data_IF_590446504230
#
_entry.id   IF_590446504230
#
_cell.length_a   1.000
_cell.length_b   1.000
_cell.length_c   1.000
_cell.angle_alpha   90.00
_cell.angle_beta   90.00
_cell.angle_gamma   90.00
#
_symmetry.space_group_name_H-M   'P 1'
#
loop_
_entity.id
_entity.type
_entity.pdbx_description
1 polymer ?
#
# COMPACT_ATOMS: atom_id res chain seq x y z
N UNK A 1 39.58 37.56 45.19
CA UNK A 1 39.04 37.95 43.29
C UNK A 1 39.00 36.50 42.99
N UNK A 2 37.91 35.63 43.13
CA UNK A 2 36.94 34.26 42.93
C UNK A 2 37.48 34.19 41.84
N UNK A 3 37.89 33.41 40.90
CA UNK A 3 37.55 33.44 39.47
C UNK A 3 36.42 32.66 38.67
N UNK A 4 35.28 33.47 38.05
CA UNK A 4 34.24 32.63 37.62
C UNK A 4 34.82 31.66 36.69
N UNK A 5 34.89 30.11 37.09
CA UNK A 5 34.71 29.40 35.79
C UNK A 5 33.56 29.75 34.97
N UNK A 6 33.86 30.08 33.74
CA UNK A 6 32.47 29.50 32.42
C UNK A 6 32.36 28.52 32.55
N UNK A 7 31.34 28.08 32.86
CA UNK A 7 30.44 26.82 32.59
C UNK A 7 29.71 26.69 31.10
N UNK A 8 30.66 26.77 30.03
CA UNK A 8 29.76 26.88 28.73
C UNK A 8 29.35 25.61 28.55
N UNK A 9 28.44 25.38 27.72
CA UNK A 9 27.34 24.07 27.63
C UNK A 9 27.98 23.66 26.86
N UNK A 10 28.34 22.07 27.03
CA UNK A 10 28.63 21.13 25.80
C UNK A 10 28.00 21.07 24.59
N UNK A 11 28.13 21.36 23.06
CA UNK A 11 26.86 21.00 22.22
C UNK A 11 26.39 19.96 22.67
N UNK A 12 25.27 19.61 22.36
CA UNK A 12 23.98 18.66 22.79
C UNK A 12 24.46 17.62 21.54
N UNK A 13 24.82 16.21 22.33
CA UNK A 13 24.82 15.29 20.71
C UNK A 13 24.16 15.14 19.86
N UNK A 14 24.83 15.32 18.80
CA UNK A 14 23.87 15.63 17.33
C UNK A 14 22.78 14.59 17.54
N UNK A 15 21.65 14.94 16.95
CA UNK A 15 20.34 13.93 17.00
C UNK A 15 20.73 12.35 16.17
N UNK A 16 20.45 11.43 16.57
CA UNK A 16 20.78 10.12 16.17
C UNK A 16 19.75 10.49 14.68
N UNK A 17 20.36 10.58 14.01
CA UNK A 17 19.34 10.06 12.77
C UNK A 17 18.90 8.85 11.93
N UNK A 18 17.58 8.57 11.72
CA UNK A 18 17.01 7.58 11.23
C UNK A 18 18.27 7.13 9.89
N UNK A 19 18.68 5.80 9.46
CA UNK A 19 19.30 5.76 8.31
C UNK A 19 17.76 5.82 7.00
N UNK A 20 17.78 6.07 6.15
CA UNK A 20 16.97 5.89 5.42
C UNK A 20 16.63 4.33 4.88
N UNK A 21 17.36 3.24 4.86
CA UNK A 21 17.44 2.07 4.38
C UNK A 21 16.44 1.44 5.51
N UNK A 22 16.51 1.91 6.64
CA UNK A 22 15.79 1.32 7.97
C UNK A 22 14.46 1.90 7.67
N UNK A 23 14.19 3.28 7.44
CA UNK A 23 12.97 3.71 7.23
C UNK A 23 12.18 2.64 5.86
N UNK A 24 13.08 2.43 4.76
CA UNK A 24 12.70 1.79 3.49
C UNK A 24 12.59 0.55 3.70
N UNK A 25 12.58 -0.49 4.95
CA UNK A 25 12.78 -1.54 5.44
C UNK A 25 11.06 -1.37 5.72
N UNK A 26 10.93 -0.63 6.42
CA UNK A 26 9.08 -1.03 6.58
C UNK A 26 7.96 -1.33 5.56
N UNK A 27 8.55 -0.72 4.36
CA UNK A 27 7.62 -1.14 3.05
C UNK A 27 7.16 -2.63 3.05
N UNK A 28 8.53 -3.72 3.58
CA UNK A 28 8.13 -5.07 3.70
C UNK A 28 6.72 -5.21 4.36
N UNK A 29 6.63 -4.51 5.63
CA UNK A 29 5.83 -4.74 6.49
C UNK A 29 4.06 -4.43 6.28
N UNK A 30 4.45 -3.06 5.26
CA UNK A 30 2.84 -2.69 4.59
C UNK A 30 2.27 -3.30 3.49
N UNK A 31 3.51 -3.42 2.69
CA UNK A 31 3.33 -4.02 1.14
C UNK A 31 2.74 -5.99 1.01
N UNK A 32 3.63 -6.48 1.80
CA UNK A 32 3.67 -7.78 1.78
C UNK A 32 2.01 -8.17 2.27
N UNK A 33 1.88 -7.80 3.69
CA UNK A 33 0.13 -8.29 3.97
C UNK A 33 -0.60 -7.53 3.00
N UNK A 34 -0.83 -6.66 2.22
CA UNK A 34 -2.03 -6.24 1.89
C UNK A 34 -2.00 -7.26 0.67
N UNK A 35 -1.42 -6.54 -0.14
CA UNK A 35 -1.02 -7.82 -1.74
C UNK A 35 -1.31 -9.20 -1.42
N UNK A 36 -0.51 -9.69 -0.61
CA UNK A 36 -1.47 -11.56 0.04
C UNK A 36 -3.15 -10.74 0.02
N UNK A 37 -3.09 -10.34 0.89
CA UNK A 37 -4.92 -9.69 1.29
C UNK A 37 -5.77 -10.05 -0.28
N UNK A 38 -5.39 -8.66 -0.66
CA UNK A 38 -5.98 -8.47 -2.16
C UNK A 38 -5.79 -9.54 -3.40
N UNK A 39 -4.56 -10.34 -3.32
CA UNK A 39 -4.31 -11.18 -4.77
C UNK A 39 -4.89 -12.65 -4.58
N UNK A 40 -5.26 -12.89 -3.21
CA UNK A 40 -5.53 -14.12 -2.80
C UNK A 40 -7.00 -14.28 -2.25
N UNK A 41 -7.39 -13.08 -1.71
CA UNK A 41 -8.70 -13.37 -1.17
C UNK A 41 -10.19 -14.26 -1.38
N UNK A 42 -10.04 -13.96 -2.83
CA UNK A 42 -11.11 -13.62 -3.72
C UNK A 42 -10.99 -15.18 -4.40
N UNK A 43 -9.71 -16.02 -3.87
CA UNK A 43 -9.56 -17.27 -4.24
C UNK A 43 -9.75 -18.44 -3.52
N UNK A 44 -9.37 -17.64 -2.21
CA UNK A 44 -9.58 -18.43 -1.32
C UNK A 44 -11.37 -18.36 -0.91
N UNK A 45 -11.66 -17.33 -0.53
CA UNK A 45 -12.99 -17.52 0.03
C UNK A 45 -13.83 -18.20 -1.07
N UNK A 46 -14.12 -17.22 -2.24
CA UNK A 46 -15.10 -17.69 -3.32
C UNK A 46 -14.77 -19.23 -4.24
N UNK A 47 -13.56 -19.24 -4.20
CA UNK A 47 -13.52 -20.21 -4.77
C UNK A 47 -13.04 -21.72 -4.05
N UNK A 48 -12.01 -21.52 -3.51
CA UNK A 48 -11.68 -23.06 -2.65
C UNK A 48 -12.64 -23.16 -1.19
N UNK A 49 -13.22 -21.98 -1.24
CA UNK A 49 -14.58 -22.35 0.68
C UNK A 49 -15.66 -22.19 0.15
N UNK A 50 -15.68 -22.30 -1.00
CA UNK A 50 -17.08 -21.86 -1.92
C UNK A 50 -18.14 -21.11 -1.04
N UNK A 51 -17.96 -19.71 -0.68
CA UNK A 51 -18.74 -18.52 -0.39
C UNK A 51 -19.51 -17.97 -1.47
N UNK A 52 -20.58 -18.15 -1.48
CA UNK A 52 -21.46 -17.21 -2.32
C UNK A 52 -20.59 -15.83 -2.55
N UNK A 53 -20.51 -15.05 -4.07
CA UNK A 53 -20.22 -14.29 -4.73
C UNK A 53 -20.86 -13.12 -4.12
N UNK A 54 -22.29 -13.28 -3.79
CA UNK A 54 -23.13 -11.89 -3.77
C UNK A 54 -22.73 -11.38 -2.25
N UNK A 55 -22.36 -12.55 -1.65
CA UNK A 55 -22.32 -12.42 -0.16
C UNK A 55 -20.63 -11.91 0.04
N UNK A 56 -19.74 -12.53 -0.40
CA UNK A 56 -18.22 -11.75 -0.45
C UNK A 56 -18.24 -9.82 -0.90
N UNK A 57 -19.14 -10.13 -1.87
CA UNK A 57 -19.08 -8.63 -2.63
C UNK A 57 -19.65 -7.37 -1.66
N UNK A 58 -21.26 -7.99 -0.82
CA UNK A 58 -21.77 -7.44 0.11
C UNK A 58 -20.58 -7.55 1.09
N UNK A 59 -19.73 -8.14 1.66
CA UNK A 59 -18.91 -7.66 2.66
C UNK A 59 -17.71 -6.65 2.10
N UNK A 60 -17.53 -6.44 1.01
CA UNK A 60 -15.95 -6.12 0.41
C UNK A 60 -17.00 -4.38 0.09
N UNK A 61 -18.24 -4.29 0.36
CA UNK A 61 -19.13 -3.14 -0.11
C UNK A 61 -18.56 -2.40 1.54
N UNK A 62 -19.27 -3.11 2.38
CA UNK A 62 -19.05 -2.83 3.61
C UNK A 62 -17.25 -2.41 4.01
N UNK A 63 -16.77 -3.25 3.60
CA UNK A 63 -15.39 -3.20 3.60
C UNK A 63 -14.94 -1.48 3.09
N UNK A 64 -15.01 -1.46 2.19
CA UNK A 64 -15.06 -0.46 1.32
C UNK A 64 -15.53 0.87 1.87
N UNK A 65 -16.75 1.39 2.27
CA UNK A 65 -16.86 2.64 3.29
C UNK A 65 -15.82 2.67 4.48
N UNK A 66 -16.19 1.09 5.31
CA UNK A 66 -15.70 1.46 6.45
C UNK A 66 -13.61 2.20 5.85
N UNK A 67 -12.88 1.46 4.99
CA UNK A 67 -11.95 2.24 4.67
C UNK A 67 -12.04 3.53 4.64
N UNK A 68 -12.97 4.03 3.95
CA UNK A 68 -13.13 5.30 3.76
C UNK A 68 -13.47 6.43 4.83
N UNK A 69 -13.88 5.73 6.06
CA UNK A 69 -13.92 6.74 6.87
C UNK A 69 -12.48 6.30 8.35
N UNK A 70 -11.75 5.52 7.97
CA UNK A 70 -11.33 4.86 8.88
C UNK A 70 -9.96 5.64 8.64
N UNK A 71 -9.51 5.73 7.69
CA UNK A 71 -8.04 6.62 6.82
C UNK A 71 -7.75 7.85 7.64
N UNK A 72 -9.01 8.80 7.48
CA UNK A 72 -8.75 10.20 8.34
C UNK A 72 -9.22 10.38 9.81
N UNK A 73 -9.74 9.31 10.13
CA UNK A 73 -9.93 8.75 11.87
C UNK A 73 -8.37 8.61 11.81
N UNK A 74 -7.86 7.67 11.64
CA UNK A 74 -6.80 6.99 12.85
C UNK A 74 -5.34 7.85 12.30
N UNK A 75 -5.38 8.66 11.44
CA UNK A 75 -4.75 10.12 10.71
C UNK A 75 -4.04 10.72 11.80
N UNK A 76 -5.86 11.76 12.14
CA UNK A 76 -6.68 12.20 13.54
C UNK A 76 -5.92 11.54 14.81
N UNK A 77 -6.11 10.62 15.11
CA UNK A 77 -6.10 10.04 15.99
C UNK A 77 -4.43 10.00 16.55
N UNK A 78 -3.80 9.04 16.05
CA UNK A 78 -2.57 9.19 15.58
C UNK A 78 -1.97 10.74 15.92
N UNK A 79 -2.15 11.53 15.21
CA UNK A 79 -1.78 13.09 15.20
C UNK A 79 -2.07 13.57 16.91
N UNK A 80 -2.78 13.28 17.79
CA UNK A 80 -2.97 13.72 19.27
C UNK A 80 -2.31 12.38 20.09
N UNK A 81 -1.76 11.75 19.57
CA UNK A 81 -0.77 10.59 20.41
C UNK A 81 0.18 11.53 21.03
N UNK A 82 0.58 11.09 22.61
CA UNK A 82 1.48 11.95 22.69
C UNK A 82 2.34 10.58 24.04
N UNK A 83 3.02 10.00 23.61
CA UNK A 83 3.86 8.67 24.16
C UNK A 83 5.09 8.89 24.40
N UNK A 84 5.78 8.45 25.19
CA UNK A 84 7.66 8.70 25.35
C UNK A 84 8.14 7.84 24.56
N UNK A 85 7.52 6.78 23.61
CA UNK A 85 7.97 6.36 22.20
C UNK A 85 7.67 7.21 20.74
N UNK A 86 7.49 8.54 21.24
CA UNK A 86 6.76 9.55 19.85
C UNK A 86 5.31 9.46 19.70
N UNK A 87 4.95 9.79 18.52
CA UNK A 87 3.24 10.07 18.15
C UNK A 87 3.00 9.17 17.35
N UNK A 88 4.10 8.34 16.50
CA UNK A 88 3.47 7.42 15.56
C UNK A 88 3.92 5.98 15.60
N UNK A 89 5.29 5.64 16.04
CA UNK A 89 5.68 4.81 16.35
C UNK A 89 4.75 3.71 17.69
N UNK A 90 3.90 4.50 18.53
CA UNK A 90 3.07 3.09 19.24
C UNK A 90 2.15 2.61 18.48
N UNK A 91 1.55 3.42 17.17
CA UNK A 91 0.16 2.51 16.07
C UNK A 91 1.00 1.75 15.47
N UNK A 92 2.70 1.64 14.73
CA UNK A 92 3.29 0.85 13.96
C UNK A 92 3.67 -0.48 15.44
N UNK A 93 4.08 -0.05 16.07
CA UNK A 93 4.25 -1.02 17.01
C UNK A 93 2.79 -2.48 17.81
N UNK A 94 1.72 -1.35 17.66
CA UNK A 94 0.68 -2.00 18.27
C UNK A 94 0.03 -2.82 16.79
N UNK A 95 -0.19 -1.70 15.81
CA UNK A 95 -0.72 -2.11 14.75
C UNK A 95 0.16 -3.66 13.71
N UNK A 96 1.37 -3.52 13.86
CA UNK A 96 1.79 -4.43 12.70
C UNK A 96 1.48 -5.95 13.69
N UNK A 97 1.87 -6.51 15.30
CA UNK A 97 1.10 -7.38 15.60
C UNK A 97 -0.52 -7.69 15.13
N UNK A 98 -1.67 -6.92 15.50
CA UNK A 98 -2.48 -6.90 14.83
C UNK A 98 -3.35 -7.18 13.59
N UNK A 99 -2.38 -6.48 12.80
CA UNK A 99 -2.82 -7.12 11.67
C UNK A 99 -2.63 -8.22 11.11
N UNK A 100 -0.88 -8.71 11.75
CA UNK A 100 -0.43 -10.15 11.60
C UNK A 100 -1.47 -10.88 12.06
N UNK A 101 -2.27 -10.80 12.99
CA UNK A 101 -2.97 -11.70 13.74
C UNK A 101 -4.25 -12.03 12.87
N UNK A 102 -5.11 -10.73 12.72
CA UNK A 102 -6.38 -10.79 11.83
C UNK A 102 -5.82 -11.31 10.41
N UNK A 103 -5.29 -11.07 9.81
CA UNK A 103 -4.26 -11.43 8.50
C UNK A 103 -4.01 -13.26 8.41
N UNK A 104 -3.41 -13.62 9.39
CA UNK A 104 -3.68 -15.06 9.68
C UNK A 104 -5.01 -15.73 9.95
N UNK A 105 -5.42 -15.24 10.98
CA UNK A 105 -7.00 -15.48 10.89
C UNK A 105 -7.92 -15.40 10.06
N UNK A 106 -7.56 -14.28 8.93
CA UNK A 106 -8.62 -14.72 7.67
C UNK A 106 -7.95 -15.13 6.96
N UNK A 107 -6.96 -16.05 6.78
CA UNK A 107 -6.19 -17.16 5.79
C UNK A 107 -6.33 -18.43 6.55
N UNK A 108 -7.07 -18.58 7.81
CA UNK A 108 -7.10 -20.12 8.80
C UNK A 108 -8.44 -20.21 8.78
N UNK A 109 -9.61 -19.80 8.61
CA UNK A 109 -10.84 -20.23 9.20
C UNK A 109 -11.06 -21.52 9.20
N UNK A 110 -11.30 -21.76 10.57
CA UNK A 110 -11.71 -22.91 11.22
C UNK A 110 -12.50 -24.22 10.00
N UNK A 111 -12.50 -24.92 9.72
CA UNK A 111 -13.01 -25.88 8.94
C UNK A 111 -14.26 -26.23 8.85
N UNK A 112 -14.85 -26.12 10.61
CA UNK A 112 -15.97 -26.39 10.63
C UNK A 112 -16.87 -25.20 10.11
N UNK A 113 -16.55 -24.45 9.84
CA UNK A 113 -17.70 -22.97 9.42
C UNK A 113 -17.80 -22.97 7.86
N UNK A 114 -19.19 -23.03 8.17
CA UNK A 114 -19.50 -23.03 6.61
C UNK A 114 -20.96 -21.93 6.43
N UNK A 115 -21.65 -21.65 5.17
CA UNK A 115 -22.50 -20.52 5.04
C UNK A 115 -22.33 -19.02 5.56
N UNK A 116 -23.45 -18.93 7.06
CA UNK A 116 -23.18 -17.80 7.59
C UNK A 116 -21.91 -17.88 7.97
N UNK A 117 -21.66 -18.74 9.14
CA UNK A 117 -20.42 -18.81 9.99
C UNK A 117 -19.00 -18.00 9.33
N UNK A 118 -19.45 -18.74 7.95
CA UNK A 118 -17.76 -18.43 7.46
C UNK A 118 -18.33 -16.93 6.64
N UNK A 119 -19.12 -16.24 6.74
CA UNK A 119 -19.00 -15.12 5.96
C UNK A 119 -19.11 -13.79 6.80
N UNK A 120 -19.40 -14.52 8.17
CA UNK A 120 -19.21 -13.73 9.46
C UNK A 120 -17.83 -13.52 10.02
N UNK A 121 -17.08 -14.73 9.55
CA UNK A 121 -15.87 -15.21 10.00
C UNK A 121 -14.70 -14.07 9.05
N UNK A 122 -15.17 -13.88 7.92
CA UNK A 122 -14.84 -13.59 6.79
C UNK A 122 -14.83 -11.47 6.93
N UNK A 123 -16.20 -11.36 7.30
CA UNK A 123 -16.21 -9.76 7.40
C UNK A 123 -15.71 -9.18 8.62
N UNK A 124 -15.44 -10.02 9.71
CA UNK A 124 -14.62 -9.88 10.89
C UNK A 124 -13.31 -9.76 10.75
N UNK A 125 -12.35 -10.49 9.85
CA UNK A 125 -11.34 -10.61 9.71
C UNK A 125 -10.30 -9.83 8.50
N UNK A 126 -11.56 -9.15 7.45
CA UNK A 126 -11.32 -8.63 6.59
C UNK A 126 -11.35 -7.44 7.28
N UNK A 127 -12.36 -6.73 7.67
CA UNK A 127 -12.41 -5.79 8.35
C UNK A 127 -11.21 -5.13 9.00
N UNK A 128 -10.91 -6.05 10.18
CA UNK A 128 -10.36 -6.00 10.97
C UNK A 128 -8.95 -6.09 10.24
N UNK A 129 -8.30 -7.05 9.24
CA UNK A 129 -6.93 -6.70 8.74
C UNK A 129 -7.01 -5.30 7.95
N UNK A 130 -7.88 -4.47 7.28
CA UNK A 130 -7.81 -3.51 6.41
C UNK A 130 -7.51 -2.09 7.52
N UNK A 131 -8.71 -2.32 8.74
CA UNK A 131 -8.21 -1.46 9.82
C UNK A 131 -7.02 -1.40 10.10
N UNK A 132 -6.38 -2.54 10.31
CA UNK A 132 -4.47 -2.16 11.25
C UNK A 132 -3.58 -1.97 10.14
N UNK A 133 -4.16 -2.25 8.77
CA UNK A 133 -3.67 -2.38 7.18
C UNK A 133 -3.42 0.01 7.12
N UNK A 134 -4.48 -0.19 7.16
CA UNK A 134 -4.68 1.57 7.30
C UNK A 134 -4.17 2.11 8.60
N UNK A 135 -4.00 1.39 9.68
CA UNK A 135 -3.69 2.58 10.28
C UNK A 135 -1.90 2.64 10.21
N UNK A 136 -1.37 1.05 9.69
CA UNK A 136 -0.05 1.06 9.34
C UNK A 136 0.64 1.93 8.16
N UNK A 137 -0.43 1.89 7.28
CA UNK A 137 0.32 2.62 6.19
C UNK A 137 -0.08 4.40 6.04
N UNK A 138 -1.07 5.14 6.98
CA UNK A 138 -1.35 6.22 7.58
C UNK A 138 -0.02 6.32 8.57
N UNK A 139 0.65 5.84 9.44
CA UNK A 139 1.13 5.87 10.36
C UNK A 139 3.01 6.58 9.73
N UNK A 140 2.97 5.12 8.78
CA UNK A 140 4.09 4.85 8.23
C UNK A 140 4.78 6.25 6.79
N UNK A 141 3.49 6.40 6.22
CA UNK A 141 4.00 8.05 5.54
C UNK A 141 4.02 9.00 5.91
N UNK A 142 3.27 9.01 7.20
CA UNK A 142 3.35 10.40 8.09
C UNK A 142 4.92 10.65 8.45
N UNK A 143 5.87 9.27 8.58
CA UNK A 143 7.09 9.59 9.48
C UNK A 143 8.22 10.11 8.44
N UNK A 144 7.93 9.80 6.88
CA UNK A 144 8.81 10.59 6.09
C UNK A 144 9.09 11.62 6.14
N UNK A 145 8.14 12.52 6.31
CA UNK A 145 9.08 14.13 6.24
C UNK A 145 8.89 14.28 7.70
N UNK A 146 8.66 13.53 9.04
CA UNK A 146 9.39 13.66 10.18
C UNK A 146 10.46 13.23 10.72
N UNK A 147 11.27 12.18 10.02
CA UNK A 147 12.38 11.27 9.48
C UNK A 147 13.64 12.28 9.08
N UNK A 148 12.79 13.21 7.87
CA UNK A 148 13.91 13.17 6.77
C UNK A 148 13.37 14.57 6.24
N UNK A 149 13.90 16.00 7.55
CA UNK A 149 13.14 16.66 7.06
C UNK A 149 13.94 17.97 5.99
N UNK A 150 14.88 17.41 5.49
CA UNK A 150 15.97 17.94 4.52
C UNK A 150 15.87 17.11 3.28
N UNK A 151 15.14 17.69 2.48
CA UNK A 151 14.50 17.89 0.86
C UNK A 151 15.76 16.81 -0.01
N UNK A 152 16.70 16.57 -0.21
CA UNK A 152 18.01 15.38 -0.55
C UNK A 152 18.07 14.20 0.43
N UNK A 153 17.59 13.88 2.03
CA UNK A 153 17.51 13.37 2.48
C UNK A 153 16.14 12.43 2.22
N UNK A 154 15.14 13.54 2.01
CA UNK A 154 13.34 12.71 2.19
C UNK A 154 13.17 11.97 0.67
N UNK A 155 13.85 12.51 -0.38
CA UNK A 155 14.29 11.86 -1.71
C UNK A 155 14.59 10.69 -2.29
N UNK A 156 16.38 10.61 -1.09
CA UNK A 156 16.74 9.66 -1.08
C UNK A 156 15.88 8.32 -0.19
N UNK A 157 15.48 8.65 0.96
CA UNK A 157 14.41 7.72 1.62
C UNK A 157 13.48 7.45 0.99
N UNK A 158 12.71 8.38 -0.06
CA UNK A 158 11.46 8.02 -0.98
C UNK A 158 11.62 7.09 -1.96
N UNK A 159 13.23 7.36 -2.77
CA UNK A 159 13.58 6.16 -3.72
C UNK A 159 14.08 4.80 -3.24
N UNK A 160 14.62 4.73 -1.90
CA UNK A 160 14.80 3.13 -1.36
C UNK A 160 13.05 2.73 -0.86
N UNK A 161 12.66 3.44 -0.47
CA UNK A 161 10.83 3.05 0.20
C UNK A 161 10.63 2.28 -1.58
N UNK A 162 10.47 2.92 -2.71
CA UNK A 162 9.90 2.76 -3.74
C UNK A 162 10.70 1.12 -4.38
N UNK A 163 11.74 1.35 -3.86
CA UNK A 163 12.25 0.08 -4.29
C UNK A 163 12.36 -1.42 -3.32
N UNK A 164 12.14 -0.98 -2.16
CA UNK A 164 12.00 -2.37 -1.39
C UNK A 164 10.16 -2.24 -1.32
N UNK A 165 9.52 -1.41 -2.26
CA UNK A 165 7.83 -1.95 -2.48
C UNK A 165 7.74 -2.69 -3.42
N UNK A 166 8.99 -2.81 -4.62
CA UNK A 166 8.95 -3.74 -5.32
C UNK A 166 9.14 -4.99 -5.52
N UNK A 167 10.73 -5.31 -4.65
CA UNK A 167 10.75 -6.22 -3.72
C UNK A 167 9.74 -6.65 -3.10
N UNK A 168 9.05 -5.86 -2.02
CA UNK A 168 7.76 -7.01 -1.68
C UNK A 168 6.82 -7.20 -2.58
N UNK A 169 6.32 -6.41 -3.52
CA UNK A 169 5.60 -6.67 -4.48
C UNK A 169 6.12 -7.97 -5.03
N UNK A 170 7.51 -8.50 -5.61
CA UNK A 170 7.79 -9.70 -6.40
C UNK A 170 7.20 -10.39 -5.59
N UNK A 171 7.81 -10.32 -3.69
CA UNK A 171 7.40 -11.54 -2.76
C UNK A 171 5.73 -11.45 -2.86
N UNK A 172 5.27 -10.72 -2.37
CA UNK A 172 4.11 -10.76 -2.25
C UNK A 172 2.89 -11.04 -3.03
N UNK A 173 3.10 -10.52 -4.76
CA UNK A 173 2.17 -10.91 -5.71
C UNK A 173 2.82 -12.42 -6.29
N UNK A 174 3.66 -12.18 -6.91
CA UNK A 174 4.14 -12.95 -7.80
C UNK A 174 4.59 -14.47 -7.20
N UNK A 175 5.06 -14.24 -5.96
CA UNK A 175 5.65 -15.79 -4.87
C UNK A 175 4.58 -16.47 -4.39
N UNK A 176 3.56 -16.03 -3.86
CA UNK A 176 2.43 -15.71 -3.39
C UNK A 176 1.44 -17.43 -3.60
N UNK A 177 1.39 -16.87 -4.92
CA UNK A 177 0.84 -18.52 -5.72
C UNK A 177 1.54 -19.59 -5.53
N UNK A 178 2.92 -19.49 -5.56
CA UNK A 178 3.83 -20.62 -5.53
C UNK A 178 4.25 -21.08 -4.46
N UNK A 179 4.12 -20.15 -3.14
CA UNK A 179 4.05 -20.75 -2.04
C UNK A 179 2.76 -21.28 -1.10
N UNK A 180 1.92 -21.11 -1.87
CA UNK A 180 -0.04 -21.42 -1.15
C UNK A 180 0.28 -22.73 -2.00
N UNK A 181 0.46 -22.80 -3.27
CA UNK A 181 -0.05 -24.30 -3.60
C UNK A 181 0.86 -25.46 -3.99
N UNK A 182 2.55 -25.39 -4.14
CA UNK A 182 3.29 -26.15 -4.63
C UNK A 182 4.84 -26.15 -3.01
N UNK A 183 4.91 -24.90 -2.57
CA UNK A 183 5.83 -24.86 -1.34
C UNK A 183 5.47 -25.21 0.27
N UNK A 184 4.60 -24.58 0.61
CA UNK A 184 3.89 -24.74 1.70
C UNK A 184 2.02 -25.38 1.76
N UNK A 185 1.76 -25.53 0.58
CA UNK A 185 0.11 -26.55 0.49
C UNK A 185 0.08 -26.94 -1.13
N UNK A 186 -1.34 -27.08 -1.09
CA UNK A 186 -1.63 -27.82 -2.32
C UNK A 186 -2.27 -27.11 -2.88
N UNK A 187 -2.91 -26.72 -4.41
CA UNK A 187 -3.65 -26.11 -5.09
C UNK A 187 -5.42 -25.85 -4.24
N UNK A 188 -5.78 -26.68 -3.67
CA UNK A 188 -7.53 -26.24 -3.17
C UNK A 188 -7.41 -27.14 -1.30
N UNK A 189 -6.07 -26.75 -0.79
CA UNK A 189 -5.78 -26.82 0.76
C UNK A 189 -5.72 -25.25 1.00
N UNK A 190 -6.63 -25.12 2.30
CA UNK A 190 -6.46 -24.14 3.08
C UNK A 190 -4.96 -23.66 3.68
N UNK A 191 -4.43 -24.77 4.29
CA UNK A 191 -3.18 -24.89 4.92
C UNK A 191 -2.55 -24.23 3.74
N UNK A 192 -2.46 -24.04 2.78
CA UNK A 192 -1.00 -23.65 2.02
C UNK A 192 -1.00 -22.01 2.18
N UNK A 193 -2.41 -21.24 2.60
CA UNK A 193 -2.60 -19.97 2.66
C UNK A 193 -2.40 -19.41 4.01
N UNK A 194 -2.62 -20.18 4.98
CA UNK A 194 -2.07 -20.38 6.13
C UNK A 194 -0.91 -20.22 6.77
N UNK A 195 -0.17 -20.73 6.08
CA UNK A 195 1.41 -20.99 6.56
C UNK A 195 1.92 -19.87 5.44
N UNK A 196 1.67 -19.58 4.54
CA UNK A 196 2.12 -18.68 3.88
C UNK A 196 1.97 -16.81 4.46
N UNK A 197 0.02 -16.66 5.51
CA UNK A 197 0.33 -15.89 5.85
C UNK A 197 0.89 -15.93 7.01
N UNK A 198 0.81 -16.78 7.75
CA UNK A 198 1.96 -17.03 9.21
C UNK A 198 3.34 -16.56 8.99
N UNK A 199 4.04 -16.99 7.89
CA UNK A 199 5.59 -16.34 6.88
C UNK A 199 5.56 -14.84 6.48
N UNK A 200 4.29 -14.76 6.15
CA UNK A 200 4.46 -12.75 5.89
C UNK A 200 4.33 -12.16 6.98
N UNK A 201 2.96 -12.91 7.94
CA UNK A 201 3.29 -11.93 9.22
C UNK A 201 4.19 -11.66 10.13
N UNK A 202 5.35 -12.72 9.89
CA UNK A 202 6.50 -13.14 10.78
C UNK A 202 7.44 -11.51 10.15
N UNK A 203 7.19 -11.81 8.89
CA UNK A 203 8.66 -10.82 7.97
C UNK A 203 7.85 -9.76 8.37
N UNK A 204 6.51 -9.16 8.31
CA UNK A 204 6.17 -7.98 8.26
C UNK A 204 5.83 -7.05 9.48
N UNK A 205 5.96 -8.29 10.72
CA UNK A 205 6.09 -7.78 11.93
C UNK A 205 7.55 -7.41 12.32
N UNK A 206 8.17 -8.59 12.06
CA UNK A 206 9.80 -8.04 11.97
C UNK A 206 10.67 -6.75 11.45
N UNK A 207 10.08 -6.73 10.09
CA UNK A 207 10.13 -5.44 9.30
C UNK A 207 9.55 -4.00 9.92
N UNK A 208 8.53 -3.94 10.36
CA UNK A 208 7.86 -2.74 11.29
C UNK A 208 8.98 -2.77 12.68
N UNK A 209 9.09 -3.66 13.34
CA UNK A 209 9.78 -3.56 14.51
C UNK A 209 11.38 -2.94 14.45
N UNK A 210 11.69 -3.62 13.36
CA UNK A 210 13.33 -2.82 12.86
C UNK A 210 13.51 -1.54 12.96
N UNK A 211 11.99 -1.23 11.98
CA UNK A 211 11.98 -0.08 10.79
C UNK A 211 11.85 1.15 12.51
N UNK A 212 10.80 0.24 13.54
CA UNK A 212 9.87 1.55 13.89
C UNK A 212 11.07 1.76 15.22
N UNK A 213 11.82 0.54 15.87
CA UNK A 213 12.97 0.56 16.93
C UNK A 213 13.73 1.70 16.72
N UNK A 214 14.49 1.22 15.14
CA UNK A 214 15.29 2.61 14.85
C UNK A 214 15.29 3.73 14.41
N UNK A 215 13.95 4.12 14.12
CA UNK A 215 13.26 5.13 14.11
C UNK A 215 13.33 6.13 15.46
N UNK A 216 14.11 7.81 14.99
CA UNK A 216 14.52 8.71 15.84
C UNK A 216 13.56 9.81 15.30
N UNK A 217 12.14 9.80 16.00
CA UNK A 217 10.99 10.98 15.95
C UNK A 217 11.98 12.41 16.65
N UNK A 218 11.75 13.20 15.57
CA UNK A 218 12.20 14.36 16.38
C UNK A 218 10.92 15.57 17.28
N UNK A 219 10.50 15.50 18.52
CA UNK A 219 10.08 16.06 18.55
C UNK A 219 9.31 17.44 17.54
N UNK A 220 7.73 17.22 17.34
CA UNK A 220 7.36 18.51 16.48
C UNK A 220 7.43 20.11 17.31
N UNK A 221 8.53 20.92 16.58
CA UNK A 221 8.56 22.00 16.73
C UNK A 221 7.10 23.11 16.61
N UNK A 222 6.79 23.80 17.23
CA UNK A 222 5.10 23.92 17.07
C UNK A 222 4.58 24.36 15.99
N UNK A 223 3.37 22.88 15.63
CA UNK A 223 2.60 23.86 14.48
C UNK A 223 1.40 24.62 15.16
N UNK A 224 1.32 25.90 13.88
CA UNK A 224 -0.01 26.22 14.59
C UNK A 224 -1.16 25.67 14.82
N UNK A 225 -2.36 26.31 14.53
CA UNK A 225 -3.62 26.02 14.79
C UNK A 225 -4.36 24.65 13.84
N UNK A 226 -4.10 23.72 14.57
CA UNK A 226 -4.76 22.30 13.88
C UNK A 226 -5.86 22.81 13.10
N UNK A 227 -5.99 22.78 11.80
CA UNK A 227 -7.09 22.52 10.86
C UNK A 227 -8.22 21.41 11.34
N UNK A 228 -9.18 21.42 11.50
CA UNK A 228 -10.93 21.26 12.21
C UNK A 228 -11.02 20.23 11.43
N UNK A 229 -10.82 18.72 11.37
CA UNK A 229 -10.98 17.58 10.07
C UNK A 229 -12.18 17.78 9.51
N UNK A 230 -13.58 17.59 9.94
CA UNK A 230 -14.55 17.80 9.27
C UNK A 230 -14.93 19.26 8.16
N UNK A 231 -14.63 20.22 8.53
CA UNK A 231 -14.79 21.69 8.05
C UNK A 231 -13.66 21.31 6.81
N UNK A 232 -12.10 20.88 6.87
CA UNK A 232 -11.60 20.48 5.87
C UNK A 232 -11.40 19.34 5.17
N UNK A 233 -12.25 18.37 5.11
CA UNK A 233 -12.52 17.35 4.47
C UNK A 233 -13.70 17.64 3.79
N UNK A 234 -14.93 18.98 4.14
CA UNK A 234 -15.79 19.15 3.05
C UNK A 234 -15.76 20.42 2.42
N UNK A 235 -14.12 21.40 2.76
CA UNK A 235 -13.44 22.22 1.58
C UNK A 235 -12.79 21.49 0.73
N UNK A 236 -12.04 20.18 1.08
CA UNK A 236 -11.52 19.71 0.20
C UNK A 236 -12.31 19.11 -1.29
N UNK A 237 -13.51 18.44 -0.37
CA UNK A 237 -14.29 17.96 -1.70
C UNK A 237 -15.44 18.82 -2.33
N UNK A 238 -15.12 20.14 -1.79
CA UNK A 238 -15.73 21.07 -2.62
C UNK A 238 -14.83 21.72 -3.86
N UNK A 239 -13.32 21.45 -3.95
CA UNK A 239 -12.58 22.05 -4.82
C UNK A 239 -12.63 21.32 -5.80
N UNK A 240 -13.14 21.60 -7.41
CA UNK A 240 -13.63 21.41 -8.23
C UNK A 240 -12.90 20.11 -8.88
N UNK A 241 -10.86 20.73 -8.70
CA UNK A 241 -9.91 19.85 -9.20
C UNK A 241 -9.54 18.91 -8.40
N UNK A 242 -9.90 18.86 -7.48
CA UNK A 242 -9.88 17.20 -7.07
C UNK A 242 -10.76 16.45 -7.53
N UNK A 243 -11.66 16.82 -8.14
CA UNK A 243 -12.78 15.69 -8.46
C UNK A 243 -12.06 15.26 -10.24
N UNK A 244 -11.36 16.30 -10.89
CA UNK A 244 -10.71 16.58 -11.76
C UNK A 244 -9.53 15.33 -12.06
N UNK A 245 -8.86 15.03 -10.61
CA UNK A 245 -7.40 13.81 -10.79
C UNK A 245 -8.60 12.72 -10.34
N UNK A 246 -9.42 12.96 -8.70
CA UNK A 246 -10.03 12.05 -8.28
C UNK A 246 -10.29 10.80 -9.03
N UNK A 247 -11.55 11.40 -10.03
CA UNK A 247 -12.38 10.55 -10.98
C UNK A 247 -11.41 9.53 -12.03
N UNK A 248 -10.61 10.13 -12.41
CA UNK A 248 -9.66 9.02 -13.32
C UNK A 248 -9.12 7.96 -12.48
N UNK A 249 -8.71 8.54 -10.94
CA UNK A 249 -7.33 8.00 -10.31
C UNK A 249 -8.44 6.66 -9.79
N UNK A 250 -9.69 6.58 -9.05
CA UNK A 250 -10.45 5.88 -8.94
C UNK A 250 -10.74 4.83 -9.60
N UNK A 251 -11.55 5.32 -11.02
CA UNK A 251 -11.95 4.15 -12.56
C UNK A 251 -10.65 3.31 -12.68
N UNK A 252 -9.39 3.97 -12.69
CA UNK A 252 -8.05 3.19 -13.03
C UNK A 252 -7.45 2.45 -11.26
N UNK A 253 -7.65 2.93 -10.38
CA UNK A 253 -7.53 2.12 -9.11
C UNK A 253 -8.42 0.77 -8.94
N UNK A 254 -9.48 1.08 -9.21
CA UNK A 254 -10.47 0.04 -9.33
C UNK A 254 -10.12 -1.15 -10.34
N UNK A 255 -9.95 -0.69 -11.32
CA UNK A 255 -8.95 -1.45 -12.96
C UNK A 255 -8.31 -1.92 -12.09
N UNK A 256 -7.01 -1.71 -11.56
CA UNK A 256 -5.83 -2.38 -11.48
C UNK A 256 -6.15 -3.15 -10.12
N UNK A 257 -7.14 -3.13 -9.57
CA UNK A 257 -7.58 -4.03 -7.89
C UNK A 257 -8.31 -4.94 -8.71
N UNK A 258 -9.08 -5.09 -9.61
CA UNK A 258 -9.69 -6.05 -10.55
C UNK A 258 -9.21 -7.22 -10.91
N UNK A 259 -7.90 -6.21 -11.44
CA UNK A 259 -6.72 -7.42 -12.14
C UNK A 259 -5.80 -7.93 -10.98
N UNK A 260 -5.56 -7.20 -9.93
CA UNK A 260 -4.73 -8.00 -8.93
C UNK A 260 -5.84 -9.22 -8.18
N UNK A 261 -6.78 -8.89 -8.08
CA UNK A 261 -7.41 -9.44 -7.43
C UNK A 261 -8.10 -11.06 -8.40
N UNK A 262 -8.38 -10.90 -9.96
CA UNK A 262 -8.62 -11.99 -10.69
C UNK A 262 -7.77 -12.69 -11.34
N UNK A 263 -6.15 -12.10 -11.32
CA UNK A 263 -5.34 -13.00 -11.95
C UNK A 263 -5.23 -14.15 -11.73
N UNK A 264 -5.49 -14.70 -10.35
CA UNK A 264 -4.89 -16.27 -9.71
C UNK A 264 -6.31 -16.85 -10.71
N UNK A 265 -7.91 -16.39 -10.45
CA UNK A 265 -8.81 -16.83 -11.00
C UNK A 265 -9.14 -17.15 -12.58
N UNK A 266 -8.44 -16.18 -13.35
CA UNK A 266 -8.12 -15.95 -14.64
C UNK A 266 -7.05 -17.01 -15.17
N UNK A 267 -6.02 -17.59 -14.27
CA UNK A 267 -4.68 -18.74 -14.76
C UNK A 267 -5.81 -19.40 -14.13
N UNK A 268 -6.00 -20.03 -13.46
CA UNK A 268 -6.97 -21.05 -12.76
C UNK A 268 -8.06 -21.67 -13.83
N UNK A 269 -9.28 -20.57 -14.02
CA UNK A 269 -10.34 -20.82 -14.75
C UNK A 269 -10.29 -20.63 -16.19
N UNK A 270 -9.82 -19.71 -16.99
CA UNK A 270 -9.38 -19.00 -17.97
C UNK A 270 -8.24 -19.87 -19.04
N UNK A 271 -7.08 -20.07 -18.65
CA UNK A 271 -5.70 -20.36 -19.05
C UNK A 271 -5.82 -22.35 -18.68
N UNK A 272 -6.97 -22.68 -17.48
CA UNK A 272 -6.71 -24.18 -17.61
C UNK A 272 -5.60 -24.59 -16.64
N UNK A 273 -4.51 -23.91 -15.99
CA UNK A 273 -3.38 -23.89 -15.76
C UNK A 273 -3.03 -23.57 -14.44
N UNK A 274 -1.82 -24.51 -13.28
CA UNK A 274 -1.93 -24.37 -12.54
C UNK A 274 -1.52 -22.78 -11.90
N UNK A 275 -2.35 -22.81 -10.72
CA UNK A 275 -2.31 -21.19 -10.07
C UNK A 275 -1.30 -20.93 -9.79
N UNK A 276 0.34 -21.47 -9.74
CA UNK A 276 1.48 -21.74 -9.54
C UNK A 276 1.92 -20.39 -10.60
N UNK A 277 1.60 -20.60 -12.08
CA UNK A 277 1.70 -19.96 -12.97
C UNK A 277 1.65 -18.71 -13.32
N UNK A 278 1.07 -18.17 -12.20
CA UNK A 278 0.49 -16.86 -11.49
C UNK A 278 2.32 -16.05 -11.74
N UNK A 279 2.86 -16.61 -11.37
CA UNK A 279 4.05 -15.69 -10.90
C UNK A 279 4.83 -15.51 -12.00
N UNK A 280 4.84 -16.62 -12.94
CA UNK A 280 5.08 -15.43 -14.33
C UNK A 280 4.69 -14.77 -15.18
N UNK A 281 3.31 -14.60 -14.99
CA UNK A 281 2.84 -13.80 -15.64
C UNK A 281 2.82 -12.55 -14.71
N UNK A 282 2.59 -12.42 -13.44
CA UNK A 282 2.86 -11.18 -12.89
C UNK A 282 4.05 -10.93 -12.94
N UNK A 283 5.21 -12.11 -12.86
CA UNK A 283 6.78 -11.74 -12.74
C UNK A 283 6.98 -10.93 -13.86
N UNK A 284 6.63 -11.30 -15.40
CA UNK A 284 6.68 -10.77 -16.47
C UNK A 284 6.09 -8.65 -15.96
N UNK A 285 5.03 -8.73 -15.52
CA UNK A 285 4.07 -6.96 -15.34
C UNK A 285 5.13 -6.66 -14.60
N UNK A 286 5.96 -7.37 -13.40
CA UNK A 286 6.50 -6.45 -12.48
C UNK A 286 7.91 -6.31 -12.99
N UNK A 287 8.53 -7.07 -14.36
CA UNK A 287 9.78 -6.57 -14.69
C UNK A 287 9.66 -5.53 -15.63
N UNK A 288 8.76 -5.57 -16.13
CA UNK A 288 8.61 -4.43 -17.42
C UNK A 288 7.98 -3.23 -16.75
N UNK A 289 6.91 -3.20 -16.11
CA UNK A 289 6.88 -2.18 -15.12
C UNK A 289 8.30 -1.31 -14.42
N UNK A 290 9.33 -2.29 -14.13
CA UNK A 290 10.69 -1.53 -13.41
C UNK A 290 11.55 -1.42 -14.73
N UNK A 291 11.20 -1.64 -15.48
CA UNK A 291 12.13 -1.36 -16.87
C UNK A 291 11.33 -0.27 -17.75
N UNK A 292 10.49 -0.22 -17.62
CA UNK A 292 9.76 0.88 -17.99
C UNK A 292 9.25 2.28 -17.41
N UNK A 293 9.72 2.20 -15.95
CA UNK A 293 9.54 2.93 -15.11
C UNK A 293 10.40 4.33 -15.97
N UNK A 294 12.01 3.73 -16.57
CA UNK A 294 13.11 4.68 -16.76
C UNK A 294 12.49 5.62 -17.94
N UNK A 295 12.07 4.69 -18.64
CA UNK A 295 11.58 5.43 -20.26
C UNK A 295 10.27 6.61 -19.90
N UNK A 296 9.29 6.35 -18.85
CA UNK A 296 8.28 7.72 -18.91
C UNK A 296 9.10 8.37 -17.72
N UNK A 297 10.51 8.21 -17.20
CA UNK A 297 10.69 9.11 -16.33
C UNK A 297 11.40 9.89 -17.36
N UNK A 298 11.93 9.31 -18.43
CA UNK A 298 12.68 10.39 -19.31
C UNK A 298 11.43 11.40 -20.27
N UNK A 299 10.11 10.46 -20.39
CA UNK A 299 9.12 11.00 -20.84
C UNK A 299 8.36 12.25 -19.94
N UNK A 300 8.49 12.15 -18.65
CA UNK A 300 8.03 13.21 -17.62
C UNK A 300 9.51 14.52 -17.91
N UNK A 301 10.20 14.25 -17.71
CA UNK A 301 11.10 15.30 -18.35
C UNK A 301 11.50 15.80 -19.64
N UNK A 302 10.37 15.53 -20.44
CA UNK A 302 10.61 15.83 -21.94
C UNK A 302 9.34 16.49 -21.90
N UNK A 303 8.43 15.94 -21.48
CA UNK A 303 6.67 16.64 -22.04
C UNK A 303 6.10 16.91 -21.16
N UNK A 304 6.51 17.24 -19.77
CA UNK A 304 6.04 17.30 -18.41
C UNK A 304 4.92 16.21 -17.82
N UNK A 305 5.06 16.02 -16.48
CA UNK A 305 4.09 15.52 -15.44
C UNK A 305 2.75 15.02 -16.06
N UNK A 306 1.67 16.15 -16.39
CA UNK A 306 0.40 16.29 -17.03
C UNK A 306 -0.12 15.25 -18.15
N UNK A 307 0.89 15.65 -19.12
CA UNK A 307 0.97 15.31 -20.50
C UNK A 307 1.02 13.86 -20.44
N UNK A 308 2.76 13.44 -20.10
CA UNK A 308 2.27 12.10 -19.22
C UNK A 308 1.60 10.97 -18.89
N UNK A 309 0.67 11.79 -17.93
CA UNK A 309 0.08 11.27 -16.90
C UNK A 309 -1.07 10.33 -17.79
N UNK A 310 -1.40 11.46 -18.84
CA UNK A 310 -2.36 11.53 -19.80
C UNK A 310 -2.13 10.04 -21.19
N UNK A 311 -0.74 10.05 -21.43
CA UNK A 311 -0.53 9.32 -22.09
C UNK A 311 -0.64 7.80 -21.75
N UNK A 312 -0.11 7.88 -19.73
CA UNK A 312 0.01 6.40 -19.27
C UNK A 312 -1.47 5.87 -19.11
N UNK A 313 -2.16 6.79 -18.90
CA UNK A 313 -4.28 6.03 -18.76
C UNK A 313 -4.49 5.45 -20.60
N UNK A 314 -4.12 6.32 -21.73
CA UNK A 314 -3.88 5.59 -23.26
C UNK A 314 -3.10 4.09 -22.99
N UNK A 315 -2.01 4.36 -22.78
CA UNK A 315 -0.97 3.03 -22.61
C UNK A 315 -1.85 2.02 -21.98
N UNK A 316 -2.21 2.05 -20.89
CA UNK A 316 -3.20 1.17 -20.13
C UNK A 316 -4.57 0.80 -20.40
N UNK A 317 -5.20 1.89 -20.93
CA UNK A 317 -6.47 1.11 -21.39
C UNK A 317 -6.17 0.49 -22.97
N UNK A 318 -5.32 0.64 -23.63
CA UNK A 318 -4.81 -0.72 -24.73
C UNK A 318 -4.13 -1.45 -23.70
N UNK A 319 -3.71 -1.45 -22.89
CA UNK A 319 -3.08 -2.93 -21.97
C UNK A 319 -3.91 -3.74 -21.70
N UNK A 320 -5.37 -3.21 -21.37
CA UNK A 320 -6.65 -3.84 -20.57
C UNK A 320 -7.42 -4.47 -21.96
N UNK A 321 -7.71 -3.93 -23.21
CA UNK A 321 -7.78 -4.29 -24.06
C UNK A 321 -7.34 -5.91 -24.92
N UNK A 322 -5.46 -5.86 -24.62
CA UNK A 322 -5.16 -6.95 -24.75
C UNK A 322 -4.93 -7.99 -24.05
N UNK A 323 -5.83 -7.91 -22.72
CA UNK A 323 -5.70 -9.02 -21.60
C UNK A 323 -7.33 -9.37 -21.69
N UNK A 324 -8.45 -8.68 -22.50
CA UNK A 324 -9.32 -8.83 -22.84
C UNK A 324 -9.67 -10.29 -24.40
N UNK A 325 -8.42 -10.01 -24.96
CA UNK A 325 -7.95 -11.54 -25.94
C UNK A 325 -6.84 -11.83 -25.79
N UNK A 326 -6.47 -12.16 -24.30
CA UNK A 326 -5.70 -13.04 -23.76
C UNK A 326 -6.44 -14.49 -23.22
N UNK A 327 -5.83 -15.74 -24.15
CA UNK A 327 -6.66 -16.89 -23.78
C UNK A 327 -5.77 -17.98 -23.64
N UNK A 328 -4.13 -17.70 -24.15
CA UNK A 328 -3.35 -18.63 -23.78
C UNK A 328 -2.14 -18.19 -22.90
N UNK A 329 -1.65 -19.18 -22.29
CA UNK A 329 -0.02 -18.59 -21.60
C UNK A 329 0.42 -17.22 -22.56
N UNK A 330 0.95 -17.70 -23.18
CA UNK A 330 1.87 -16.77 -24.44
C UNK A 330 1.17 -15.66 -24.70
N UNK A 331 0.02 -15.55 -24.77
CA UNK A 331 -0.95 -14.07 -24.87
C UNK A 331 -0.86 -13.54 -23.72
N UNK A 332 -0.96 -13.95 -22.64
CA UNK A 332 -1.06 -13.67 -21.39
C UNK A 332 -0.21 -12.97 -20.91
N UNK A 333 1.54 -13.83 -21.27
CA UNK A 333 2.76 -13.01 -20.93
C UNK A 333 2.84 -11.62 -21.72
N UNK A 334 2.57 -11.74 -23.07
CA UNK A 334 2.74 -10.69 -23.81
C UNK A 334 1.54 -9.69 -23.47
N UNK A 335 0.45 -9.44 -23.43
CA UNK A 335 -0.44 -8.81 -22.48
C UNK A 335 -0.26 -8.28 -21.25
N UNK A 336 0.29 -9.00 -20.65
CA UNK A 336 0.75 -8.78 -19.14
C UNK A 336 2.06 -7.62 -18.90
N UNK A 337 3.12 -7.62 -20.07
CA UNK A 337 4.10 -6.83 -20.49
C UNK A 337 3.32 -5.54 -21.26
N UNK A 338 2.79 -5.80 -21.73
CA UNK A 338 2.18 -4.10 -21.61
C UNK A 338 1.47 -3.65 -21.02
N UNK A 339 0.53 -4.30 -19.98
CA UNK A 339 -0.05 -3.59 -18.67
C UNK A 339 1.08 -3.25 -18.09
N UNK A 340 2.51 -3.91 -17.84
CA UNK A 340 3.43 -3.54 -17.05
C UNK A 340 4.04 -1.80 -17.58
N UNK A 341 4.11 -1.98 -18.79
CA UNK A 341 4.81 -0.28 -19.48
C UNK A 341 3.52 0.60 -18.88
N UNK A 342 2.39 0.23 -19.39
CA UNK A 342 1.04 1.29 -19.51
C UNK A 342 1.20 1.70 -17.59
N UNK A 343 1.56 0.21 -16.27
CA UNK A 343 1.25 0.94 -14.95
C UNK A 343 2.40 1.89 -14.54
N UNK A 344 3.84 1.24 -15.01
CA UNK A 344 4.54 2.19 -14.58
C UNK A 344 4.61 3.43 -14.93
N UNK A 345 4.03 4.01 -15.98
CA UNK A 345 3.66 5.38 -16.44
C UNK A 345 3.22 5.74 -14.76
N UNK A 346 1.87 5.54 -14.59
CA UNK A 346 1.03 5.75 -13.65
C UNK A 346 1.88 5.93 -12.04
N UNK A 347 2.49 5.11 -11.79
CA UNK A 347 3.97 4.86 -10.60
C UNK A 347 4.35 5.88 -10.84
N UNK A 348 4.93 6.80 -12.33
CA UNK A 348 5.63 7.40 -12.10
C UNK A 348 5.17 9.07 -12.22
N UNK A 349 4.25 9.00 -12.16
CA UNK A 349 3.42 10.48 -12.26
C UNK A 349 1.88 11.14 -11.48
N UNK A 350 1.02 9.54 -10.43
CA UNK A 350 0.47 9.89 -10.13
C UNK A 350 1.02 11.03 -8.95
N UNK A 351 1.50 10.39 -8.06
CA UNK A 351 2.41 11.01 -7.18
C UNK A 351 2.76 13.09 -7.54
N UNK A 352 3.25 13.00 -8.60
CA UNK A 352 3.68 14.08 -9.02
C UNK A 352 2.04 15.13 -9.58
N UNK A 353 1.28 14.42 -10.00
CA UNK A 353 -0.11 15.00 -10.44
C UNK A 353 -0.77 15.45 -8.81
N UNK A 354 -0.87 14.49 -8.05
CA UNK A 354 -1.48 14.92 -6.74
C UNK A 354 -1.08 16.00 -5.99
N UNK A 355 0.67 15.90 -5.80
CA UNK A 355 1.63 16.99 -5.25
C UNK A 355 0.79 18.14 -5.73
N UNK A 356 1.12 18.67 -6.76
CA UNK A 356 0.42 19.70 -7.41
C UNK A 356 -1.18 20.48 -7.43
N UNK A 357 -1.83 18.98 -7.47
CA UNK A 357 -3.17 19.67 -6.18
C UNK A 357 -3.24 19.86 -5.45
N UNK A 358 -2.52 19.66 -4.35
CA UNK A 358 -1.95 20.12 -3.15
C UNK A 358 -1.46 20.90 -2.88
N UNK A 359 -0.38 21.65 -3.73
CA UNK A 359 0.63 22.79 -3.82
C UNK A 359 -0.21 24.01 -4.30
N UNK A 360 -1.91 23.81 -5.08
CA UNK A 360 -2.75 24.81 -5.83
C UNK A 360 -3.43 24.98 -4.48
N UNK A 361 -4.08 23.92 -3.60
CA UNK A 361 -5.18 24.13 -2.96
C UNK A 361 -4.55 25.29 -1.43
N UNK A 362 -3.08 24.84 -1.21
CA UNK A 362 -2.64 25.62 -0.46
C UNK A 362 -2.32 26.94 -0.69
N UNK A 363 -1.93 26.91 -2.07
CA UNK A 363 -1.81 28.12 -2.74
C UNK A 363 -3.17 29.47 -2.48
N UNK A 364 -4.28 28.50 -2.78
CA UNK A 364 -5.65 29.42 -2.75
C UNK A 364 -5.85 29.56 -1.21
N UNK A 365 -5.84 28.74 -0.43
CA UNK A 365 -6.52 29.05 0.89
C UNK A 365 -5.09 29.45 2.22
N UNK A 366 -4.02 28.79 2.03
CA UNK A 366 -2.88 29.70 2.91
C UNK A 366 -3.11 28.62 3.98
N UNK A 367 -3.53 27.43 3.90
CA UNK A 367 -3.03 26.24 4.61
C UNK A 367 -2.84 24.79 4.28
N UNK A 368 -1.19 24.53 4.61
CA UNK A 368 -0.62 22.93 4.54
C UNK A 368 -1.95 22.18 5.04
N UNK A 369 -2.25 21.51 4.19
CA UNK A 369 -3.29 20.24 4.54
C UNK A 369 -2.58 18.94 3.75
N UNK A 370 -1.94 18.87 3.47
CA UNK A 370 -1.34 17.77 2.54
C UNK A 370 -1.23 16.14 3.22
N UNK A 371 -1.67 16.37 4.70
CA UNK A 371 -2.14 14.85 5.22
C UNK A 371 -3.52 14.31 4.67
N UNK A 372 -4.55 15.30 4.38
CA UNK A 372 -5.91 15.35 4.10
C UNK A 372 -6.41 14.78 2.53
N UNK A 373 -5.14 15.21 1.77
CA UNK A 373 -5.00 14.66 0.24
C UNK A 373 -4.76 13.10 -0.37
N UNK A 374 -4.32 12.58 1.06
CA UNK A 374 -3.53 11.13 0.66
C UNK A 374 -4.39 9.99 1.07
#
# INVERSE_FOLDING_TARGET
MAAASSNVPLPAPAPVRTPAWRYALGMFGTSIPINLIRGSIVLLYVDILGMDVRAYAAVMAVYAVIDAIDNPVLGHLSDRTRTRLGRRRPWLLLGAPLLAASMIALFSPPGSLDGPGLVAWFALFAILSELFDSMLNANYGALLPELFPEERSRALANVLRQGFQLVAMVISLALTPVLTTSLLGSEEEVGGFSRTAALYAVIAVAAIVVMTLGAHEVPARGQGERPRLLPSLIQILRTPLLWKVALPSLCYGSAVAIVLSGVQLYVRHTLGLPVATVFLVQGVVLLTCAAALFAWLAAVRRLGALRTWRLAFWALTGSFALLYLARDLTTALLAGAVLGIGWAGLLATNDLVVARVVDRDAAVHGLHREGLFL
#
